data_IF_844558804784
#
_entry.id   IF_844558804784
#
_cell.length_a   1.000
_cell.length_b   1.000
_cell.length_c   1.000
_cell.angle_alpha   90.00
_cell.angle_beta   90.00
_cell.angle_gamma   90.00
#
_symmetry.space_group_name_H-M   'P 1'
#
loop_
_entity.id
_entity.type
_entity.pdbx_description
1 polymer ?
#
# COMPACT_ATOMS: atom_id res chain seq x y z
N UNK A 1 11.53 1.88 -5.68
CA UNK A 1 10.49 2.80 -5.60
C UNK A 1 10.09 2.86 -7.21
N UNK A 2 8.53 3.35 -7.49
CA UNK A 2 7.65 3.66 -8.58
C UNK A 2 6.93 5.08 -8.01
N UNK A 3 7.28 5.33 -9.42
CA UNK A 3 6.20 6.79 -9.26
C UNK A 3 4.97 6.79 -10.53
N UNK A 4 3.66 7.26 -9.77
CA UNK A 4 2.75 6.90 -10.97
C UNK A 4 1.83 8.38 -10.88
N UNK A 5 1.44 9.24 -11.92
CA UNK A 5 0.47 9.95 -11.92
C UNK A 5 -0.54 9.81 -11.38
N UNK A 6 -1.13 10.92 -10.27
CA UNK A 6 -2.24 10.85 -9.64
C UNK A 6 -3.06 11.82 -10.31
N UNK A 7 -4.41 11.45 -10.96
CA UNK A 7 -5.41 12.51 -11.74
C UNK A 7 -6.22 13.33 -9.92
N UNK A 8 -6.76 12.34 -9.37
CA UNK A 8 -7.13 12.75 -8.18
C UNK A 8 -6.59 13.52 -7.12
N UNK A 9 -5.09 12.89 -6.94
CA UNK A 9 -4.73 14.20 -5.73
C UNK A 9 -3.45 15.17 -6.24
N UNK A 10 -3.72 15.04 -8.05
CA UNK A 10 -3.06 16.28 -8.63
C UNK A 10 -1.40 16.34 -8.69
N UNK A 11 -0.93 15.34 -8.20
CA UNK A 11 -0.21 14.93 -8.19
C UNK A 11 1.43 13.52 -8.50
N UNK A 12 2.43 13.51 -8.58
CA UNK A 12 2.96 12.05 -8.54
C UNK A 12 3.02 11.66 -7.06
N UNK A 13 2.44 10.96 -6.94
CA UNK A 13 2.98 10.02 -6.16
C UNK A 13 3.93 8.50 -5.58
N UNK A 14 4.16 8.08 -4.80
CA UNK A 14 5.89 7.44 -4.68
C UNK A 14 5.28 6.53 -3.86
N UNK A 15 5.31 5.46 -4.58
CA UNK A 15 5.10 3.93 -3.93
C UNK A 15 6.79 3.17 -3.80
N UNK A 16 6.31 2.43 -3.00
CA UNK A 16 7.39 1.18 -2.45
C UNK A 16 6.50 0.02 -2.64
N UNK A 17 7.40 -1.01 -3.62
CA UNK A 17 6.87 -1.92 -3.71
C UNK A 17 7.77 -3.41 -3.59
N UNK A 18 7.34 -3.92 -2.57
CA UNK A 18 8.40 -4.96 -1.66
C UNK A 18 7.71 -6.52 -2.43
N UNK A 19 8.78 -7.45 -3.23
CA UNK A 19 8.51 -8.59 -3.42
C UNK A 19 9.05 -10.02 -3.00
N UNK A 20 8.34 -10.78 -1.83
CA UNK A 20 9.05 -11.78 -1.25
C UNK A 20 9.90 -12.29 -2.18
N UNK A 21 10.75 -13.17 -1.84
CA UNK A 21 12.10 -14.16 -1.97
C UNK A 21 11.13 -15.14 -3.16
N UNK A 22 10.44 -15.61 -2.20
CA UNK A 22 9.39 -16.70 -3.13
C UNK A 22 8.36 -16.21 -3.74
N UNK A 23 8.51 -14.76 -4.49
CA UNK A 23 7.60 -14.27 -5.81
C UNK A 23 7.87 -14.81 -7.17
N UNK A 24 6.90 -15.45 -7.22
CA UNK A 24 6.54 -15.55 -8.97
C UNK A 24 5.27 -15.14 -9.78
N UNK A 25 5.20 -14.92 -10.84
CA UNK A 25 4.16 -14.53 -11.44
C UNK A 25 3.63 -15.84 -11.95
N UNK A 26 4.11 -17.03 -11.83
CA UNK A 26 2.99 -18.16 -12.26
C UNK A 26 1.68 -18.43 -10.97
N UNK A 27 1.74 -17.75 -9.60
CA UNK A 27 0.74 -17.76 -8.48
C UNK A 27 0.13 -16.43 -8.01
N UNK A 28 -0.85 -16.61 -7.95
CA UNK A 28 -1.31 -15.07 -7.58
C UNK A 28 -1.00 -14.75 -6.24
N UNK A 29 -0.69 -13.61 -5.94
CA UNK A 29 -0.37 -13.17 -4.60
C UNK A 29 -1.22 -12.03 -3.97
N UNK A 30 -1.65 -12.11 -2.27
CA UNK A 30 -2.39 -11.38 -1.39
C UNK A 30 -1.71 -9.76 -1.30
N UNK A 31 -2.29 -8.78 -1.46
CA UNK A 31 -1.78 -7.34 -1.35
C UNK A 31 -1.67 -6.71 0.23
N UNK A 32 -0.93 -6.45 0.41
CA UNK A 32 -0.58 -5.64 2.28
C UNK A 32 -0.41 -3.91 1.30
N UNK A 33 -1.07 -3.45 1.41
CA UNK A 33 -0.95 -1.99 0.94
C UNK A 33 -1.21 -0.98 1.84
N UNK A 34 -0.36 -0.75 2.45
CA UNK A 34 0.03 0.32 3.55
C UNK A 34 0.17 1.81 3.07
N UNK A 35 -0.28 2.53 4.19
CA UNK A 35 -0.25 4.06 4.22
C UNK A 35 1.12 4.16 5.07
N UNK A 36 1.68 5.16 4.83
CA UNK A 36 2.91 5.86 5.53
C UNK A 36 3.97 4.34 4.94
N UNK A 37 4.15 4.36 3.86
CA UNK A 37 4.88 2.99 3.21
C UNK A 37 6.13 3.34 3.69
N UNK A 38 7.18 4.51 3.47
CA UNK A 38 8.36 4.45 3.34
C UNK A 38 8.66 4.24 5.10
N UNK A 39 7.62 4.77 6.21
CA UNK A 39 7.92 4.43 7.41
C UNK A 39 8.07 3.63 8.02
N UNK A 40 6.74 2.34 7.40
CA UNK A 40 6.14 0.73 7.65
C UNK A 40 7.84 -0.03 7.01
N UNK A 41 8.33 0.37 5.76
CA UNK A 41 9.56 -0.58 5.72
C UNK A 41 10.95 -0.23 5.95
N UNK A 42 10.99 1.14 6.52
CA UNK A 42 12.30 2.00 6.66
C UNK A 42 12.16 1.52 8.25
N UNK A 43 11.38 1.39 9.14
CA UNK A 43 10.98 1.46 10.23
C UNK A 43 10.30 0.94 11.12
N UNK A 44 8.98 0.51 10.42
CA UNK A 44 8.39 -0.70 11.00
C UNK A 44 9.72 -1.95 10.41
N UNK A 45 10.13 -2.19 9.40
CA UNK A 45 10.79 -3.31 8.92
C UNK A 45 9.67 -4.60 8.63
N UNK A 46 8.71 -4.05 7.60
CA UNK A 46 7.79 -4.56 7.33
C UNK A 46 7.59 -5.85 6.91
N UNK A 47 8.94 -5.56 5.50
CA UNK A 47 9.55 -6.89 4.85
C UNK A 47 9.56 -7.80 5.12
N UNK A 48 10.90 -7.59 6.64
CA UNK A 48 11.30 -8.62 7.30
C UNK A 48 10.32 -9.79 8.02
N UNK A 49 9.61 -8.84 8.82
CA UNK A 49 8.49 -9.30 9.85
C UNK A 49 8.02 -10.43 8.64
N UNK A 50 7.00 -9.74 7.67
CA UNK A 50 6.49 -11.22 6.75
C UNK A 50 7.41 -11.93 6.22
N UNK A 51 8.97 -11.93 5.81
CA UNK A 51 9.28 -12.88 5.65
C UNK A 51 10.11 -14.14 6.45
N UNK A 52 9.94 -13.43 7.48
CA UNK A 52 9.62 -14.72 8.99
C UNK A 52 8.58 -15.01 8.74
N UNK A 53 7.17 -14.65 8.82
CA UNK A 53 5.96 -15.21 9.16
C UNK A 53 5.99 -15.72 7.84
N UNK A 54 6.22 -15.46 6.89
CA UNK A 54 6.16 -16.58 5.24
C UNK A 54 7.07 -17.51 5.57
N UNK A 55 8.21 -17.84 6.04
CA UNK A 55 8.82 -18.65 6.61
C UNK A 55 8.64 -19.51 7.20
N UNK A 56 7.74 -19.37 8.35
CA UNK A 56 7.29 -20.31 8.98
C UNK A 56 6.06 -20.82 8.91
N UNK A 57 5.13 -20.38 7.51
CA UNK A 57 3.89 -20.40 6.95
C UNK A 57 2.65 -20.33 7.76
N UNK A 58 2.88 -19.14 8.24
CA UNK A 58 2.13 -18.32 9.61
C UNK A 58 0.73 -17.64 8.45
N UNK A 59 1.44 -16.91 7.29
CA UNK A 59 1.04 -16.15 6.66
C UNK A 59 1.03 -16.90 4.65
N UNK A 60 0.10 -16.36 4.19
CA UNK A 60 -0.31 -16.73 3.23
C UNK A 60 0.65 -15.63 2.01
N UNK A 61 1.05 -15.68 1.02
CA UNK A 61 1.86 -15.13 -0.22
C UNK A 61 1.62 -13.66 -0.64
N UNK A 62 2.12 -12.53 -0.23
CA UNK A 62 1.30 -11.50 -0.50
C UNK A 62 2.60 -10.46 -1.00
N UNK A 63 2.45 -9.56 -1.90
CA UNK A 63 3.36 -8.23 -1.93
C UNK A 63 2.94 -7.41 -0.88
N UNK A 64 3.79 -6.42 -1.22
CA UNK A 64 3.72 -5.18 -0.20
C UNK A 64 3.64 -4.03 -0.81
N UNK A 65 3.22 -2.99 -0.62
CA UNK A 65 2.98 -1.96 -1.43
C UNK A 65 2.49 -0.95 -0.59
N UNK A 66 3.34 -0.12 -0.64
CA UNK A 66 3.55 1.45 0.41
C UNK A 66 3.45 2.50 -0.79
N UNK A 67 2.55 3.36 -0.10
CA UNK A 67 2.23 4.81 -0.84
C UNK A 67 2.61 5.70 0.35
N UNK A 68 3.49 6.61 -0.35
CA UNK A 68 4.00 7.64 0.75
C UNK A 68 3.62 8.97 0.52
N UNK A 69 3.21 10.02 1.65
CA UNK A 69 3.37 11.15 2.00
C UNK A 69 4.10 12.04 1.25
N UNK A 70 4.02 13.20 1.05
CA UNK A 70 5.15 13.75 0.35
C UNK A 70 6.15 14.77 1.81
N UNK A 71 5.07 15.35 2.36
CA UNK A 71 5.63 15.60 3.94
C UNK A 71 4.53 15.58 4.80
N UNK A 72 4.35 16.30 5.85
CA UNK A 72 3.80 16.33 7.46
C UNK A 72 2.73 16.44 7.04
N UNK A 73 2.11 18.08 6.30
CA UNK A 73 1.52 18.80 6.04
C UNK A 73 0.23 17.94 5.05
N UNK A 74 0.61 17.35 4.10
CA UNK A 74 0.35 16.80 3.16
C UNK A 74 -0.04 15.37 3.68
N UNK A 75 0.88 14.33 4.50
CA UNK A 75 0.02 13.54 5.08
C UNK A 75 -1.18 13.63 6.12
N UNK A 76 -0.95 15.01 6.74
CA UNK A 76 -2.37 15.54 7.28
C UNK A 76 -3.58 15.40 6.65
N UNK A 77 -3.16 16.54 5.83
CA UNK A 77 -4.82 16.60 4.27
C UNK A 77 -5.03 15.60 4.18
N UNK A 78 -4.22 14.63 3.52
CA UNK A 78 -4.22 13.12 2.43
C UNK A 78 -5.02 12.05 3.83
N UNK A 79 -4.74 11.59 5.18
CA UNK A 79 -4.92 10.76 5.59
C UNK A 79 -5.90 10.88 7.02
N UNK A 80 -5.87 12.40 6.96
CA UNK A 80 -7.10 12.38 7.99
C UNK A 80 -8.47 12.67 7.73
N UNK A 81 -9.63 11.90 8.18
CA UNK A 81 -10.58 11.67 8.10
C UNK A 81 -11.51 13.10 7.71
N UNK A 82 -11.25 13.94 8.27
CA UNK A 82 -11.86 14.92 7.94
C UNK A 82 -10.79 15.88 7.06
N UNK A 83 -9.61 15.48 6.34
CA UNK A 83 -8.43 16.53 5.54
C UNK A 83 -9.30 16.64 4.15
N UNK A 84 -9.08 17.88 3.43
CA UNK A 84 -9.08 18.49 2.74
C UNK A 84 -9.18 16.82 0.95
N UNK A 85 -8.29 16.25 1.84
CA UNK A 85 -7.46 15.59 0.08
C UNK A 85 -8.02 14.25 0.72
N UNK A 86 -8.79 13.79 2.25
CA UNK A 86 -9.24 12.18 2.54
C UNK A 86 -10.13 11.62 1.22
N UNK A 87 -10.64 12.12 0.67
CA UNK A 87 -11.68 11.25 -0.27
C UNK A 87 -11.23 11.39 -1.29
N UNK A 88 -9.85 11.96 -1.95
CA UNK A 88 -9.41 12.28 -3.04
C UNK A 88 -8.29 10.75 -3.22
N UNK A 89 -7.56 10.63 -1.54
CA UNK A 89 -6.62 10.03 -1.57
C UNK A 89 -7.60 8.76 -1.71
N UNK A 90 -8.76 8.03 -0.64
CA UNK A 90 -9.76 6.88 -1.27
C UNK A 90 -9.58 6.69 -2.49
N UNK A 91 -9.89 7.76 -3.20
CA UNK A 91 -10.16 7.64 -4.64
C UNK A 91 -8.95 7.26 -5.78
N UNK A 92 -8.34 8.21 -5.68
CA UNK A 92 -6.71 7.40 -5.78
C UNK A 92 -6.22 6.02 -5.46
N UNK A 93 -6.65 5.68 -4.40
CA UNK A 93 -5.88 4.60 -4.27
C UNK A 93 -6.74 3.46 -5.01
N UNK A 94 -8.39 3.84 -4.24
CA UNK A 94 -9.23 2.72 -5.19
C UNK A 94 -9.28 2.06 -6.86
N UNK A 95 -8.98 3.79 -7.37
CA UNK A 95 -8.84 3.69 -8.91
C UNK A 95 -8.11 3.79 -9.74
N UNK A 96 -6.92 4.44 -8.87
CA UNK A 96 -5.47 4.65 -9.47
C UNK A 96 -4.88 2.84 -9.46
N UNK A 97 -3.95 3.19 -7.65
CA UNK A 97 -2.94 2.40 -7.55
C UNK A 97 -3.33 0.95 -7.55
N UNK A 98 -4.67 0.48 -7.07
CA UNK A 98 -5.41 -0.76 -6.92
C UNK A 98 -4.83 -1.61 -8.31
N UNK A 99 -5.05 -0.49 -9.53
CA UNK A 99 -5.70 -1.24 -11.07
C UNK A 99 -4.18 -1.03 -11.23
N UNK A 100 -3.28 -0.31 -10.88
CA UNK A 100 -2.00 0.11 -11.21
C UNK A 100 -1.45 -1.47 -10.50
N UNK A 101 -1.22 -1.92 -9.58
CA UNK A 101 -0.96 -3.32 -8.54
C UNK A 101 -1.30 -4.05 -9.72
N UNK A 102 -2.66 -4.42 -9.63
CA UNK A 102 -2.85 -5.20 -10.79
C UNK A 102 -2.76 -5.70 -12.02
N UNK A 103 -2.38 -5.00 -12.86
CA UNK A 103 -1.84 -4.60 -13.82
C UNK A 103 -0.11 -5.03 -13.94
N UNK A 104 0.26 -4.64 -13.08
CA UNK A 104 1.71 -4.82 -12.81
C UNK A 104 1.95 -6.36 -12.07
N UNK A 105 1.71 -6.64 -11.70
CA UNK A 105 1.95 -8.06 -10.35
C UNK A 105 1.08 -8.81 -10.98
N UNK A 106 1.45 -10.27 -10.57
CA UNK A 106 0.26 -11.53 -10.47
C UNK A 106 -0.77 -11.03 -9.06
N UNK A 107 -1.62 -10.34 -9.05
CA UNK A 107 -2.21 -10.58 -7.68
C UNK A 107 -3.32 -11.26 -7.74
N UNK A 108 -4.47 -11.19 -6.74
CA UNK A 108 -5.98 -11.55 -6.72
C UNK A 108 -6.27 -10.34 -6.64
N UNK A 109 -7.76 -10.20 -7.37
CA UNK A 109 -8.43 -9.01 -8.00
C UNK A 109 -9.86 -8.79 -7.11
N UNK A 110 -9.67 -9.11 -5.83
CA UNK A 110 -10.85 -9.52 -4.95
C UNK A 110 -10.22 -8.60 -3.25
N UNK A 111 -11.41 -7.82 -3.01
CA UNK A 111 -11.19 -7.29 -1.61
C UNK A 111 -10.62 -8.06 -0.75
N UNK A 112 -11.33 -9.65 -0.13
CA UNK A 112 -10.88 -10.00 0.63
C UNK A 112 -8.89 -10.68 0.75
N UNK A 113 -8.63 -10.25 -0.71
CA UNK A 113 -7.24 -10.82 -0.52
C UNK A 113 -6.50 -9.45 -0.67
N UNK A 114 -7.27 -8.39 0.05
CA UNK A 114 -6.34 -7.24 -0.02
C UNK A 114 -5.98 -6.57 1.58
N UNK A 115 -5.37 -6.23 2.07
CA UNK A 115 -5.01 -5.50 3.58
C UNK A 115 -4.68 -4.26 3.34
N UNK A 116 -5.40 -3.44 4.05
CA UNK A 116 -4.86 -2.40 4.05
C UNK A 116 -3.76 -1.86 5.62
N UNK A 117 -3.25 -1.27 5.41
CA UNK A 117 -2.46 -1.47 7.16
C UNK A 117 -1.94 0.78 7.00
N UNK A 118 -1.98 0.63 8.06
CA UNK A 118 -1.71 1.95 8.80
C UNK A 118 -1.42 2.29 10.40
N UNK A 119 -1.15 3.20 11.04
CA UNK A 119 -1.19 3.29 12.13
C UNK A 119 -1.43 5.42 12.44
N UNK A 120 -2.23 5.28 13.56
CA UNK A 120 -2.95 6.44 13.89
C UNK A 120 -3.76 6.79 12.86
N UNK A 121 -3.24 8.20 12.08
CA UNK A 121 -3.72 9.01 10.94
C UNK A 121 -4.04 8.24 9.99
N UNK A 122 -2.77 7.12 9.39
CA UNK A 122 -2.80 6.24 8.17
C UNK A 122 -3.55 5.15 8.77
N UNK A 123 -3.85 4.84 9.97
CA UNK A 123 -4.79 3.80 10.36
C UNK A 123 -6.33 4.44 9.87
N UNK A 124 -6.56 5.50 9.97
CA UNK A 124 -8.11 6.09 10.12
C UNK A 124 -8.40 6.59 8.76
N UNK A 125 -7.38 6.64 7.20
CA UNK A 125 -7.85 6.60 6.27
C UNK A 125 -7.61 5.29 5.76
N UNK A 126 -7.18 3.97 6.18
CA UNK A 126 -7.07 2.82 6.05
C UNK A 126 -8.46 2.13 6.24
N UNK A 127 -9.23 2.67 6.85
CA UNK A 127 -10.80 2.06 7.55
C UNK A 127 -11.90 2.50 6.74
N UNK A 128 -11.74 4.03 5.98
CA UNK A 128 -12.54 4.68 5.11
C UNK A 128 -12.48 4.10 3.79
#
# INVERSE_FOLDING_TARGET
VTHLQSDYLEREITLSVYLPKDYSDLYKSKVIFCFDGRDFLRYGQLHCVYEKLRKNGEVERAIIVGLHYQNVKMRHMEFHPEGEKAAQTVQAVANEILPWIDENFATYKVGNARILLGDSLAGSIALL
#
